data_IF_755502361747
#
_entry.id   IF_755502361747
#
_cell.length_a   1.000
_cell.length_b   1.000
_cell.length_c   1.000
_cell.angle_alpha   90.00
_cell.angle_beta   90.00
_cell.angle_gamma   90.00
#
_symmetry.space_group_name_H-M   'P 1'
#
loop_
_entity.id
_entity.type
_entity.pdbx_description
1 polymer ?
#
# COMPACT_ATOMS: atom_id res chain seq x y z
N UNK A 1 14.31 21.29 2.15
CA UNK A 1 14.18 19.86 2.06
C UNK A 1 14.90 19.18 1.28
N UNK A 2 15.52 18.27 2.26
CA UNK A 2 16.88 17.09 1.77
C UNK A 2 16.24 16.04 1.08
N UNK A 3 17.16 15.09 0.41
CA UNK A 3 16.72 13.65 -0.13
C UNK A 3 16.43 12.89 0.54
N UNK A 4 15.46 11.76 0.72
CA UNK A 4 15.63 10.69 1.81
C UNK A 4 15.99 9.95 1.02
N UNK A 5 16.65 8.48 1.74
CA UNK A 5 17.00 7.30 1.32
C UNK A 5 16.91 6.22 2.55
N UNK A 6 16.22 5.15 1.67
CA UNK A 6 16.42 3.56 2.26
C UNK A 6 17.60 3.02 2.51
N UNK A 7 18.65 3.33 3.56
CA UNK A 7 19.57 2.46 4.03
C UNK A 7 20.12 1.60 4.46
N UNK A 8 20.92 0.55 4.20
CA UNK A 8 20.77 -1.04 4.31
C UNK A 8 22.47 -0.58 5.62
N UNK A 9 22.63 -1.02 6.48
CA UNK A 9 23.54 -0.89 7.51
C UNK A 9 24.07 -2.17 7.84
N UNK A 10 24.96 -2.78 7.58
CA UNK A 10 25.95 -3.37 8.53
C UNK A 10 27.05 -3.39 9.67
N UNK A 11 27.45 -4.49 10.06
CA UNK A 11 28.90 -4.68 10.56
C UNK A 11 29.86 -5.14 9.99
N UNK A 12 30.82 -4.80 9.42
CA UNK A 12 32.26 -5.35 9.40
C UNK A 12 32.73 -6.50 10.33
N UNK A 13 33.84 -6.75 10.31
CA UNK A 13 34.62 -8.09 11.03
C UNK A 13 35.51 -7.12 12.24
N UNK A 14 35.31 -6.10 12.08
CA UNK A 14 36.00 -5.35 13.66
C UNK A 14 34.87 -4.51 14.19
N UNK A 15 33.51 -4.89 13.97
CA UNK A 15 32.42 -4.25 14.94
C UNK A 15 32.40 -2.82 14.40
N UNK A 16 32.71 -2.09 13.31
CA UNK A 16 32.68 -1.19 12.67
C UNK A 16 30.81 -1.05 11.63
N UNK A 17 30.34 -0.13 12.43
CA UNK A 17 29.21 0.14 11.20
C UNK A 17 29.46 0.87 9.86
N UNK A 18 29.05 0.27 9.25
CA UNK A 18 29.35 0.72 7.59
C UNK A 18 28.00 0.89 6.42
N UNK A 19 27.66 1.33 5.76
CA UNK A 19 26.44 1.61 4.77
C UNK A 19 27.09 0.61 3.88
N UNK A 20 26.25 -0.39 3.32
CA UNK A 20 26.08 -1.58 2.45
C UNK A 20 25.48 -1.12 1.31
N UNK A 21 24.54 -0.73 1.54
CA UNK A 21 23.83 -0.31 0.42
C UNK A 21 22.68 1.36 0.53
N UNK A 22 22.27 1.87 -0.43
CA UNK A 22 21.55 2.97 -0.15
C UNK A 22 20.43 3.51 -1.48
N UNK A 23 19.37 3.25 -1.37
CA UNK A 23 18.36 4.00 -2.45
C UNK A 23 17.55 5.01 -1.94
N UNK A 24 17.57 6.14 -3.27
CA UNK A 24 16.78 7.67 -3.48
C UNK A 24 15.20 6.92 -3.09
N UNK A 25 14.39 7.45 -1.94
CA UNK A 25 13.36 7.56 -2.27
C UNK A 25 12.78 8.52 -2.94
N UNK A 26 12.29 8.87 -4.15
CA UNK A 26 11.51 10.31 -4.58
C UNK A 26 10.40 10.10 -4.63
N UNK A 27 9.75 11.74 -4.77
CA UNK A 27 8.83 12.06 -4.38
C UNK A 27 7.80 11.63 -2.41
N UNK A 28 8.88 10.84 -1.77
CA UNK A 28 8.42 11.76 -0.71
C UNK A 28 8.29 13.28 0.13
N UNK A 29 7.33 13.11 0.94
CA UNK A 29 6.90 14.73 1.44
C UNK A 29 7.89 15.02 2.73
N UNK A 30 7.74 14.10 3.72
CA UNK A 30 8.72 14.21 4.87
C UNK A 30 8.41 12.23 5.39
N UNK A 31 9.05 12.41 6.05
CA UNK A 31 9.22 10.95 6.88
C UNK A 31 8.37 10.74 8.49
N UNK A 32 8.36 11.58 9.51
CA UNK A 32 7.53 11.65 10.15
C UNK A 32 5.81 11.54 10.01
N UNK A 33 5.11 11.61 8.88
CA UNK A 33 4.46 10.68 7.97
C UNK A 33 3.85 9.65 7.54
N UNK A 34 5.32 9.27 7.39
CA UNK A 34 5.28 8.11 7.03
C UNK A 34 5.15 6.47 7.43
N UNK A 35 4.56 5.52 7.13
CA UNK A 35 4.34 4.06 7.70
C UNK A 35 5.34 2.91 7.14
N UNK A 36 5.87 1.85 8.30
CA UNK A 36 6.63 0.92 7.85
C UNK A 36 5.78 -0.60 8.38
N UNK A 37 5.75 -1.12 7.42
CA UNK A 37 5.55 -2.77 7.78
C UNK A 37 6.52 -3.74 7.12
N UNK A 38 6.92 -4.33 8.31
CA UNK A 38 7.71 -5.42 8.03
C UNK A 38 7.15 -7.15 7.89
N UNK A 39 7.13 -7.39 6.68
CA UNK A 39 6.98 -9.03 6.65
C UNK A 39 7.36 -9.76 5.67
N UNK A 40 6.91 -10.91 5.35
CA UNK A 40 6.82 -11.66 4.05
C UNK A 40 5.80 -10.97 3.11
N UNK A 41 6.54 -9.93 1.77
CA UNK A 41 5.97 -9.60 0.76
C UNK A 41 5.88 -10.56 -0.62
N UNK A 42 6.26 -11.68 -0.66
CA UNK A 42 6.16 -12.87 -1.47
C UNK A 42 6.52 -14.11 -0.96
N UNK A 43 5.83 -15.63 -0.77
CA UNK A 43 6.07 -16.69 -0.36
C UNK A 43 7.10 -16.27 0.92
N UNK A 44 8.13 -16.46 0.60
CA UNK A 44 9.07 -16.66 1.90
C UNK A 44 10.34 -15.63 1.38
N UNK A 45 9.83 -15.10 0.83
CA UNK A 45 10.74 -13.37 0.78
C UNK A 45 9.89 -12.12 1.53
N UNK A 46 11.22 -11.83 2.49
CA UNK A 46 11.00 -11.12 3.34
C UNK A 46 11.27 -9.00 2.94
N UNK A 47 10.21 -8.30 3.42
CA UNK A 47 10.75 -6.96 2.77
C UNK A 47 9.74 -5.82 3.50
N UNK A 48 10.28 -4.97 3.42
CA UNK A 48 9.69 -3.39 3.90
C UNK A 48 8.60 -2.69 2.90
N UNK A 49 7.42 -2.76 3.44
CA UNK A 49 6.48 -2.21 2.72
C UNK A 49 6.04 -0.60 3.77
N UNK A 50 6.37 0.15 2.58
CA UNK A 50 6.43 2.00 2.73
C UNK A 50 5.47 2.60 2.66
N UNK A 51 4.57 3.01 3.37
CA UNK A 51 3.49 3.98 2.81
C UNK A 51 4.02 5.48 2.95
N UNK A 52 4.23 6.16 2.17
CA UNK A 52 5.18 7.50 2.44
C UNK A 52 4.24 8.84 1.56
N UNK A 53 3.77 9.91 2.39
CA UNK A 53 2.75 11.24 1.95
C UNK A 53 3.64 11.73 0.92
N UNK A 54 3.01 12.03 -0.03
CA UNK A 54 3.76 12.61 -1.44
C UNK A 54 3.58 14.04 -1.68
N UNK A 55 4.40 14.64 -2.24
CA UNK A 55 4.95 16.02 -2.67
C UNK A 55 3.98 16.62 -2.85
N UNK A 56 3.73 16.10 -4.16
CA UNK A 56 2.72 16.73 -5.23
C UNK A 56 0.95 16.37 -5.41
N UNK A 57 0.83 15.49 -4.16
CA UNK A 57 -0.40 15.63 -4.41
C UNK A 57 -0.39 15.03 -2.69
N UNK A 58 -1.82 15.18 -2.38
CA UNK A 58 -2.33 14.79 -1.05
C UNK A 58 -2.85 13.18 -0.96
N UNK A 59 -2.15 12.39 -0.91
CA UNK A 59 -1.81 10.99 -1.03
C UNK A 59 -0.39 10.47 -0.47
N UNK A 60 -0.66 9.09 -0.47
CA UNK A 60 -0.12 8.31 -0.20
C UNK A 60 0.62 7.51 -1.13
N UNK A 61 1.78 7.12 -0.95
CA UNK A 61 2.63 5.70 -2.44
C UNK A 61 3.18 4.94 -1.22
N UNK A 62 2.57 3.66 -1.85
CA UNK A 62 3.33 2.75 -1.08
C UNK A 62 4.08 2.02 -2.22
N UNK A 63 5.61 1.76 -1.47
CA UNK A 63 6.50 1.25 -1.61
C UNK A 63 6.91 -0.26 -1.34
N UNK A 64 7.33 -1.23 -1.90
CA UNK A 64 8.01 -2.20 -1.41
C UNK A 64 10.06 -2.47 -1.15
N UNK A 65 10.62 -2.52 -0.52
CA UNK A 65 11.92 -2.56 -0.10
C UNK A 65 12.25 -4.07 -0.15
N UNK A 66 12.96 -4.85 -0.52
CA UNK A 66 13.55 -6.22 -0.04
C UNK A 66 14.66 -6.40 -0.80
N UNK A 67 15.53 -7.14 -0.31
CA UNK A 67 16.80 -7.59 -0.95
C UNK A 67 17.06 -8.64 -1.51
N UNK A 68 17.99 -8.31 -3.01
CA UNK A 68 18.72 -9.15 -3.49
C UNK A 68 19.61 -9.40 -4.07
N UNK A 69 20.47 -10.35 -3.74
CA UNK A 69 21.79 -10.16 -4.36
C UNK A 69 22.51 -9.35 -3.29
N UNK A 70 22.11 -9.84 -2.20
CA UNK A 70 22.70 -8.25 -0.85
C UNK A 70 22.39 -6.85 -1.35
N UNK A 71 21.76 -6.77 -2.13
CA UNK A 71 21.42 -5.10 -2.46
C UNK A 71 20.08 -4.99 -2.36
N UNK A 72 19.58 -3.61 -1.71
CA UNK A 72 17.95 -3.44 -1.20
C UNK A 72 17.61 -2.91 -2.53
N UNK A 73 17.01 -3.30 -2.79
CA UNK A 73 15.63 -2.97 -4.36
C UNK A 73 14.16 -2.42 -3.94
N UNK A 74 14.06 -1.62 -4.67
CA UNK A 74 12.19 -1.27 -5.10
C UNK A 74 12.12 -2.30 -5.90
N UNK A 75 10.21 -2.53 -5.71
CA UNK A 75 10.11 -3.46 -6.41
C UNK A 75 9.12 -2.78 -7.08
N UNK A 76 8.53 -1.75 -7.12
CA UNK A 76 7.83 -0.60 -8.24
C UNK A 76 8.96 0.34 -8.45
N UNK A 77 8.86 1.05 -9.93
CA UNK A 77 9.45 2.39 -10.41
C UNK A 77 8.71 3.56 -9.57
N UNK A 78 9.36 4.40 -9.32
CA UNK A 78 8.57 5.69 -8.63
C UNK A 78 7.65 6.34 -9.24
N UNK A 79 7.10 5.95 -10.59
CA UNK A 79 6.19 6.47 -11.36
C UNK A 79 5.29 5.50 -10.82
N UNK A 80 5.06 3.95 -11.00
CA UNK A 80 4.17 2.62 -10.83
C UNK A 80 3.65 2.58 -9.77
N UNK A 81 3.74 2.79 -8.26
CA UNK A 81 3.79 2.73 -6.94
C UNK A 81 1.74 3.08 -6.77
N UNK A 82 1.25 2.13 -6.06
CA UNK A 82 -0.01 2.33 -5.54
C UNK A 82 0.13 3.77 -4.79
N UNK A 83 -1.26 4.43 -5.20
CA UNK A 83 -1.32 6.01 -4.58
C UNK A 83 -2.81 5.54 -4.02
N UNK A 84 -3.05 6.08 -2.88
CA UNK A 84 -4.43 6.15 -1.83
C UNK A 84 -4.04 7.60 -1.30
N UNK A 85 -5.41 8.40 -1.25
CA UNK A 85 -5.77 9.42 -0.99
C UNK A 85 -5.58 9.68 0.69
N UNK A 86 -5.51 8.17 1.64
CA UNK A 86 -4.87 8.16 2.91
C UNK A 86 -4.33 6.80 3.06
N UNK A 87 -3.73 7.09 4.38
CA UNK A 87 -3.30 6.20 4.82
C UNK A 87 -4.32 4.56 5.21
N UNK A 88 -3.70 3.53 4.33
CA UNK A 88 -4.47 2.70 4.76
C UNK A 88 -3.51 1.77 5.15
N UNK A 89 -3.42 0.90 6.90
CA UNK A 89 -2.57 -0.23 6.93
C UNK A 89 -2.26 -1.16 6.11
N UNK A 90 -1.03 -1.80 6.28
CA UNK A 90 -1.32 -3.08 5.47
C UNK A 90 -0.73 -4.14 6.23
N UNK A 91 -1.32 -5.20 5.76
CA UNK A 91 -1.62 -6.31 7.01
C UNK A 91 -1.97 -7.67 5.84
N UNK A 92 -1.64 -8.63 6.49
CA UNK A 92 -1.83 -10.06 5.50
C UNK A 92 -3.83 -9.81 5.75
N UNK A 93 -4.59 -10.19 4.73
CA UNK A 93 -5.70 -10.11 5.02
C UNK A 93 -6.40 -11.60 4.86
N UNK A 94 -5.58 -12.04 4.35
CA UNK A 94 -6.21 -13.75 4.33
C UNK A 94 -5.56 -14.87 5.33
N UNK A 95 -5.10 -14.08 5.75
CA UNK A 95 -4.00 -15.29 7.12
C UNK A 95 -3.09 -16.32 6.15
N UNK A 96 -2.50 -16.09 5.20
CA UNK A 96 -1.55 -16.46 4.42
C UNK A 96 0.14 -16.22 4.94
N UNK A 97 0.01 -15.39 5.83
CA UNK A 97 1.40 -14.94 6.39
C UNK A 97 2.12 -13.42 4.92
N UNK A 98 1.70 -13.31 4.40
CA UNK A 98 1.68 -12.45 3.26
C UNK A 98 1.14 -11.03 3.50
N UNK A 99 1.89 -9.98 3.33
CA UNK A 99 1.33 -8.66 3.82
C UNK A 99 0.73 -8.30 1.77
N UNK A 100 -0.37 -7.52 2.09
CA UNK A 100 -1.40 -7.15 0.60
C UNK A 100 -1.33 -5.64 1.05
N UNK A 101 -1.33 -4.81 0.06
CA UNK A 101 -1.33 -3.95 0.05
C UNK A 101 -2.79 -3.21 -0.91
N UNK A 102 -3.15 -2.43 0.60
CA UNK A 102 -4.48 -1.62 -0.59
C UNK A 102 -4.38 -0.61 -1.24
N UNK A 103 -5.21 -0.84 -2.06
CA UNK A 103 -5.69 0.20 -2.80
C UNK A 103 -7.03 0.64 -2.81
N UNK A 104 -7.37 2.17 -3.54
CA UNK A 104 -8.49 2.64 -3.26
C UNK A 104 -9.46 2.57 -4.03
N UNK A 105 -10.54 1.93 -4.24
CA UNK A 105 -11.59 2.32 -5.89
C UNK A 105 -13.03 2.76 -5.16
N UNK A 106 -12.49 4.35 -4.63
CA UNK A 106 -13.42 5.11 -4.27
C UNK A 106 -14.33 5.73 -5.28
N UNK A 107 -13.87 5.54 -6.39
CA UNK A 107 -14.54 5.95 -8.09
C UNK A 107 -15.52 5.09 -8.10
N UNK A 108 -15.72 3.99 -7.47
CA UNK A 108 -17.02 2.96 -7.63
C UNK A 108 -18.00 3.45 -6.36
N UNK A 109 -17.94 4.56 -5.53
CA UNK A 109 -18.97 4.85 -4.47
C UNK A 109 -19.59 6.05 -5.25
N UNK A 110 -20.93 6.46 -5.34
CA UNK A 110 -21.59 7.63 -5.79
C UNK A 110 -21.07 8.51 -4.51
N UNK A 111 -21.09 9.16 -5.21
CA UNK A 111 -20.81 10.74 -4.44
C UNK A 111 -19.62 10.73 -3.24
N UNK A 112 -18.59 9.84 -3.38
CA UNK A 112 -17.43 10.17 -2.78
C UNK A 112 -16.89 10.62 -2.49
N UNK A 113 -16.81 11.18 -1.33
CA UNK A 113 -16.08 12.43 -0.47
C UNK A 113 -15.13 12.18 0.41
N UNK A 114 -13.92 12.71 -0.39
CA UNK A 114 -12.38 11.76 0.80
C UNK A 114 -12.10 12.61 1.88
N UNK A 115 -12.79 13.75 2.14
CA UNK A 115 -12.82 14.29 3.61
C UNK A 115 -13.63 14.32 4.54
N UNK A 116 -14.66 13.46 4.34
CA UNK A 116 -15.89 12.70 5.18
C UNK A 116 -15.47 11.47 5.25
N UNK A 117 -14.59 10.40 4.48
CA UNK A 117 -14.09 9.16 4.60
C UNK A 117 -15.30 8.42 5.82
N UNK A 118 -16.38 8.27 5.25
CA UNK A 118 -17.57 7.44 5.70
C UNK A 118 -17.56 6.13 4.94
N UNK A 119 -17.16 6.49 3.92
CA UNK A 119 -16.91 4.98 3.34
C UNK A 119 -15.74 4.79 2.29
N UNK A 120 -15.49 3.49 2.44
CA UNK A 120 -14.42 2.92 1.10
C UNK A 120 -14.48 1.67 0.43
N UNK A 121 -14.17 1.72 -0.40
CA UNK A 121 -14.20 0.05 -1.29
C UNK A 121 -12.43 -0.22 -1.44
N UNK A 122 -12.08 -1.04 -0.87
CA UNK A 122 -10.36 -1.32 -0.85
C UNK A 122 -10.22 -2.90 -1.33
N UNK A 123 -9.12 -2.53 -2.95
CA UNK A 123 -8.95 -3.75 -3.31
C UNK A 123 -7.55 -4.27 -2.53
N UNK A 124 -7.66 -5.17 -2.06
CA UNK A 124 -6.07 -5.71 -1.62
C UNK A 124 -5.36 -6.56 -2.22
N UNK A 125 -4.09 -6.24 -2.58
CA UNK A 125 -3.30 -6.76 -3.55
C UNK A 125 -1.93 -7.04 -3.33
N UNK A 126 -1.60 -8.59 -3.83
CA UNK A 126 -0.07 -8.84 -3.53
C UNK A 126 0.85 -8.30 -4.43
N UNK A 127 2.20 -8.22 -4.23
CA UNK A 127 2.96 -8.23 -5.03
C UNK A 127 3.29 -9.16 -5.78
N UNK A 128 3.77 -9.23 -7.17
CA UNK A 128 4.11 -10.56 -8.24
C UNK A 128 5.27 -11.06 -8.40
N UNK A 129 6.26 -10.06 -7.24
CA UNK A 129 7.40 -10.37 -6.91
C UNK A 129 8.40 -10.13 -7.99
N UNK A 130 7.92 -8.97 -9.44
CA UNK A 130 8.98 -8.91 -10.43
C UNK A 130 9.20 -7.28 -10.08
N UNK A 131 9.98 -6.47 -10.20
CA UNK A 131 10.38 -5.49 -10.07
C UNK A 131 10.76 -4.51 -11.46
N UNK A 132 10.42 -3.15 -10.88
CA UNK A 132 10.88 -2.27 -12.52
C UNK A 132 9.44 -2.69 -12.89
N UNK A 133 9.57 -1.98 -14.50
CA UNK A 133 8.69 -2.18 -15.69
C UNK A 133 8.00 -3.53 -15.71
N UNK A 134 8.44 -4.61 -14.61
CA UNK A 134 7.47 -5.70 -14.53
C UNK A 134 6.98 -5.94 -13.43
N UNK A 135 6.99 -5.16 -12.41
CA UNK A 135 6.79 -5.34 -11.08
C UNK A 135 4.76 -4.62 -11.47
N UNK A 136 4.27 -5.66 -10.68
CA UNK A 136 2.68 -5.35 -10.98
C UNK A 136 2.31 -5.86 -9.60
N UNK A 137 0.90 -5.75 -9.56
CA UNK A 137 -0.04 -6.72 -8.05
C UNK A 137 -1.30 -7.66 -8.79
N UNK A 138 -1.41 -8.51 -8.03
CA UNK A 138 -2.21 -9.87 -7.95
C UNK A 138 -2.92 -9.04 -7.28
N UNK A 139 -4.62 -9.34 -7.47
CA UNK A 139 -5.76 -8.98 -7.02
C UNK A 139 -6.04 -10.45 -6.07
N UNK A 140 -6.30 -9.98 -4.66
CA UNK A 140 -6.38 -11.09 -3.81
C UNK A 140 -7.96 -11.09 -3.15
N UNK A 141 -8.54 -9.75 -2.33
CA UNK A 141 -9.97 -9.74 -2.35
C UNK A 141 -9.92 -7.67 -2.19
N UNK A 142 -11.75 -7.82 -2.21
CA UNK A 142 -12.23 -6.54 -2.06
C UNK A 142 -12.98 -6.31 -0.73
N UNK A 143 -12.78 -5.63 -0.33
CA UNK A 143 -13.65 -5.28 1.33
C UNK A 143 -14.35 -3.78 1.56
N UNK A 144 -15.63 -3.46 1.29
CA UNK A 144 -16.26 -2.33 1.81
C UNK A 144 -16.17 -2.31 3.38
N UNK A 145 -16.03 -0.90 2.92
CA UNK A 145 -15.82 -0.61 5.03
C UNK A 145 -16.92 0.71 4.90
N UNK A 146 -18.26 0.67 5.86
CA UNK A 146 -18.88 1.73 6.21
C UNK A 146 -18.15 2.32 7.19
N UNK A 147 -17.82 3.42 7.62
CA UNK A 147 -17.19 4.01 9.09
C UNK A 147 -17.78 4.67 9.62
N UNK A 148 -19.19 5.11 9.00
CA UNK A 148 -19.89 5.85 9.89
C UNK A 148 -21.41 4.90 10.77
N UNK A 149 -21.66 3.78 9.64
CA UNK A 149 -21.90 2.68 10.61
C UNK A 149 -21.54 1.29 11.20
N UNK A 150 -20.17 1.30 11.15
CA UNK A 150 -19.26 0.77 12.15
C UNK A 150 -19.23 -0.84 11.66
N UNK A 151 -19.48 -1.56 10.01
CA UNK A 151 -19.59 -2.10 9.50
C UNK A 151 -18.47 -2.25 7.92
N UNK A 152 -17.76 -3.53 7.53
CA UNK A 152 -17.32 -4.26 6.79
C UNK A 152 -17.61 -5.54 6.41
N UNK A 153 -18.27 -5.26 4.95
CA UNK A 153 -18.08 -7.03 4.23
C UNK A 153 -17.19 -6.55 3.11
N UNK A 154 -16.72 -8.85 3.03
CA UNK A 154 -16.13 -8.65 1.96
C UNK A 154 -16.81 -8.70 0.92
N UNK A 155 -16.53 -8.40 -0.06
CA UNK A 155 -16.61 -8.61 -1.62
C UNK A 155 -16.84 -9.34 -2.63
N UNK A 156 -17.80 -10.59 -3.02
CA UNK A 156 -18.22 -12.24 -3.36
C UNK A 156 -16.33 -11.99 -4.51
N UNK A 157 -15.99 -12.30 -4.92
CA UNK A 157 -14.75 -12.90 -6.55
C UNK A 157 -15.84 -12.59 -7.37
N UNK A 158 -16.77 -13.11 -7.82
CA UNK A 158 -17.61 -12.66 -9.17
C UNK A 158 -18.10 -11.37 -9.07
N UNK A 159 -18.24 -10.98 -8.25
CA UNK A 159 -18.31 -9.63 -7.86
C UNK A 159 -17.42 -8.19 -7.76
N UNK A 160 -16.27 -8.54 -7.42
CA UNK A 160 -14.98 -7.20 -7.15
C UNK A 160 -14.63 -7.19 -8.32
N UNK A 161 -14.61 -5.82 -8.38
CA UNK A 161 -14.62 -4.32 -9.14
C UNK A 161 -15.82 -4.37 -10.44
N UNK A 162 -16.50 -5.07 -10.12
CA UNK A 162 -17.68 -4.48 -10.57
C UNK A 162 -18.79 -3.90 -10.07
N UNK A 163 -19.06 -3.82 -8.53
CA UNK A 163 -19.54 -3.20 -7.35
C UNK A 163 -20.05 -1.83 -7.28
N UNK A 164 -21.08 -1.03 -7.66
CA UNK A 164 -20.79 -0.12 -7.93
C UNK A 164 -21.89 0.58 -6.74
N UNK A 165 -21.88 1.46 -5.75
CA UNK A 165 -22.43 1.61 -4.32
C UNK A 165 -22.85 3.38 -4.48
N UNK A 166 -24.12 3.00 -4.30
CA UNK A 166 -25.06 4.26 -4.24
C UNK A 166 -25.40 4.50 -2.88
N UNK A 167 -26.00 6.04 -2.36
CA UNK A 167 -27.18 6.07 -1.41
C UNK A 167 -28.17 5.73 -2.16
N UNK A 168 -29.25 4.85 -0.84
CA UNK A 168 -30.44 5.08 -1.53
C UNK A 168 -30.69 6.70 -1.18
N UNK A 169 -32.15 6.75 -2.59
CA UNK A 169 -33.38 8.11 -2.18
C UNK A 169 -34.05 8.02 -1.14
N UNK A 170 -34.53 7.21 -0.84
CA UNK A 170 -35.24 6.80 0.77
C UNK A 170 -34.90 6.66 1.86
N UNK A 171 -34.00 7.25 2.16
CA UNK A 171 -33.12 7.41 3.23
C UNK A 171 -31.64 6.94 3.61
N UNK A 172 -31.32 6.71 5.01
CA UNK A 172 -29.92 6.07 5.06
C UNK A 172 -29.12 4.93 4.76
N UNK A 173 -30.24 4.39 3.80
CA UNK A 173 -30.14 2.93 3.44
C UNK A 173 -29.10 2.89 2.04
N UNK A 174 -28.09 1.84 1.79
CA UNK A 174 -27.15 1.94 0.83
C UNK A 174 -27.98 0.31 0.49
N UNK A 175 -27.64 0.38 -0.67
CA UNK A 175 -27.72 -0.92 -1.54
C UNK A 175 -26.24 -1.05 -2.91
#
# INVERSE_FOLDING_TARGET
SGDIYATVLNYDKNNKLNISNSIKMSNVKNLSESYMTLGKVYNNKKGIVLSMPTVKESAYATQILYMKDDKLKKAFNDKDVIMNSYYIPIKDVNSDGILEIPELNNKMIENYNANSKSSSLVSWRRWNNKSGSEASTIFISQVYYNYKSNFSFLVPDNLANKLYIQKSMSGDNYY
#
